data_IF_577461823433
#
_entry.id   IF_577461823433
#
_cell.length_a   1.000
_cell.length_b   1.000
_cell.length_c   1.000
_cell.angle_alpha   90.00
_cell.angle_beta   90.00
_cell.angle_gamma   90.00
#
_symmetry.space_group_name_H-M   'P 1'
#
loop_
_entity.id
_entity.type
_entity.pdbx_description
1 polymer ?
#
# COMPACT_ATOMS: atom_id res chain seq x y z
N UNK A 1 -40.64 12.14 -49.52
CA UNK A 1 -39.49 12.50 -49.38
C UNK A 1 -39.14 12.33 -47.48
N UNK A 2 -38.09 11.24 -48.06
CA UNK A 2 -37.40 10.42 -47.16
C UNK A 2 -36.27 11.85 -46.62
N UNK A 3 -36.60 12.48 -45.07
CA UNK A 3 -35.59 12.89 -44.80
C UNK A 3 -34.46 12.27 -44.30
N UNK A 4 -33.24 11.99 -44.65
CA UNK A 4 -32.15 12.01 -44.32
C UNK A 4 -31.62 12.53 -42.85
N UNK A 5 -32.28 12.39 -41.48
CA UNK A 5 -31.13 12.44 -40.47
C UNK A 5 -30.28 12.54 -40.37
N UNK A 6 -29.34 13.12 -40.69
CA UNK A 6 -27.70 12.57 -40.58
C UNK A 6 -27.51 13.40 -38.68
N UNK A 7 -28.11 12.12 -37.84
CA UNK A 7 -27.52 12.44 -36.48
C UNK A 7 -25.69 12.34 -37.04
N UNK A 8 -25.40 13.79 -36.65
CA UNK A 8 -23.74 13.48 -36.69
C UNK A 8 -24.17 12.87 -35.46
N UNK A 9 -22.64 11.96 -34.98
CA UNK A 9 -22.92 11.07 -34.24
C UNK A 9 -21.52 12.20 -33.25
N UNK A 10 -22.45 13.43 -32.34
CA UNK A 10 -21.65 14.00 -31.75
C UNK A 10 -21.50 13.33 -30.30
N UNK A 11 -19.95 12.85 -30.45
CA UNK A 11 -19.65 12.79 -29.27
C UNK A 11 -18.88 14.11 -28.65
N UNK A 12 -18.86 13.99 -27.36
CA UNK A 12 -18.48 14.89 -26.56
C UNK A 12 -17.33 15.68 -26.80
N UNK A 13 -16.78 16.73 -26.43
CA UNK A 13 -15.36 17.29 -26.37
C UNK A 13 -14.30 16.32 -26.11
N UNK A 14 -13.01 16.12 -26.45
CA UNK A 14 -12.41 15.03 -26.62
C UNK A 14 -12.95 13.58 -26.40
N UNK A 15 -13.86 13.22 -27.26
CA UNK A 15 -14.15 12.19 -27.91
C UNK A 15 -14.42 11.86 -29.40
N UNK A 16 -14.59 10.99 -29.88
CA UNK A 16 -14.62 10.33 -31.50
C UNK A 16 -15.20 9.37 -31.29
N UNK A 17 -15.88 8.67 -31.88
CA UNK A 17 -17.21 8.03 -32.52
C UNK A 17 -16.12 6.47 -33.07
N UNK A 18 -16.47 5.44 -32.80
CA UNK A 18 -15.59 4.26 -32.76
C UNK A 18 -16.21 3.70 -32.92
N UNK A 19 -16.79 2.60 -34.48
CA UNK A 19 -18.00 1.71 -35.00
C UNK A 19 -17.23 0.23 -34.07
N UNK A 20 -16.09 0.09 -33.27
CA UNK A 20 -15.00 -0.66 -32.90
C UNK A 20 -14.45 -0.51 -31.59
N UNK A 21 -14.70 0.59 -30.54
CA UNK A 21 -14.16 1.10 -29.28
C UNK A 21 -14.30 -0.46 -28.79
N UNK A 22 -12.91 0.23 -27.42
CA UNK A 22 -12.96 -0.75 -26.43
C UNK A 22 -14.37 -0.98 -25.29
N UNK A 23 -14.24 -2.04 -24.65
CA UNK A 23 -15.44 -2.24 -23.74
C UNK A 23 -14.88 -2.03 -22.40
N UNK A 24 -13.68 -1.53 -22.22
CA UNK A 24 -13.25 -0.75 -21.31
C UNK A 24 -12.50 0.31 -21.50
N UNK A 25 -13.18 1.20 -21.23
CA UNK A 25 -12.12 2.76 -21.24
C UNK A 25 -11.44 2.61 -19.74
N UNK A 26 -10.07 3.38 -20.25
CA UNK A 26 -9.58 3.89 -19.10
C UNK A 26 -10.06 5.10 -18.47
N UNK A 27 -9.97 4.72 -17.19
CA UNK A 27 -10.14 6.44 -16.77
C UNK A 27 -8.94 6.39 -15.88
N UNK A 28 -8.75 7.80 -14.58
CA UNK A 28 -8.25 8.37 -14.01
C UNK A 28 -7.53 7.36 -12.75
N UNK A 29 -8.37 6.70 -12.07
CA UNK A 29 -7.85 5.43 -10.66
C UNK A 29 -7.93 4.18 -11.87
N UNK A 30 -8.49 3.68 -12.82
CA UNK A 30 -8.27 2.31 -13.12
C UNK A 30 -7.73 2.33 -14.62
N UNK A 31 -7.03 1.52 -15.17
CA UNK A 31 -6.47 1.04 -15.98
C UNK A 31 -7.21 -0.47 -15.99
N UNK A 32 -8.17 -0.79 -16.99
CA UNK A 32 -8.34 -2.66 -16.73
C UNK A 32 -7.53 -3.22 -17.31
N UNK A 33 -7.02 -3.98 -16.43
CA UNK A 33 -5.53 -4.97 -16.55
C UNK A 33 -6.48 -6.41 -17.26
N UNK A 34 -7.29 -6.08 -17.62
CA UNK A 34 -7.69 -7.40 -18.64
C UNK A 34 -9.31 -6.21 -19.36
N UNK A 35 -9.29 -6.71 -20.56
CA UNK A 35 -10.26 -6.12 -21.33
C UNK A 35 -10.60 -7.21 -22.39
N UNK A 36 -12.04 -7.08 -22.65
CA UNK A 36 -12.37 -8.11 -23.79
C UNK A 36 -12.46 -7.39 -25.18
N UNK A 37 -11.90 -8.39 -26.36
CA UNK A 37 -11.64 -7.70 -27.24
C UNK A 37 -13.31 -7.57 -28.39
N UNK A 38 -14.37 -7.45 -27.41
CA UNK A 38 -15.35 -7.32 -28.03
C UNK A 38 -15.53 -5.60 -28.35
N UNK A 39 -15.83 -5.49 -29.87
CA UNK A 39 -16.52 -4.43 -30.53
C UNK A 39 -17.74 -3.82 -29.62
N UNK A 40 -17.78 -2.15 -29.20
CA UNK A 40 -18.74 -1.44 -28.81
C UNK A 40 -18.84 -0.18 -29.66
N UNK A 41 -19.72 -0.05 -30.65
CA UNK A 41 -19.70 0.86 -31.27
C UNK A 41 -20.05 2.06 -30.33
N UNK A 42 -19.82 3.11 -30.15
CA UNK A 42 -19.71 4.53 -29.03
C UNK A 42 -18.78 5.13 -29.27
N UNK A 43 -19.02 6.76 -28.60
CA UNK A 43 -17.97 7.83 -28.09
C UNK A 43 -16.69 7.10 -27.32
N UNK A 44 -15.36 7.35 -27.96
CA UNK A 44 -14.90 6.66 -26.91
C UNK A 44 -13.60 8.26 -26.82
N UNK A 45 -12.89 8.00 -25.75
CA UNK A 45 -11.55 9.27 -25.76
C UNK A 45 -11.15 9.05 -26.68
N UNK A 46 -10.35 10.32 -27.16
CA UNK A 46 -9.24 10.44 -28.27
C UNK A 46 -7.99 10.05 -27.72
N UNK A 47 -6.74 9.83 -27.92
CA UNK A 47 -5.53 9.22 -27.49
C UNK A 47 -5.20 10.31 -26.70
N UNK A 48 -4.60 10.27 -25.59
CA UNK A 48 -4.10 11.18 -24.19
C UNK A 48 -4.86 11.40 -23.62
N UNK A 49 -6.94 11.38 -23.49
CA UNK A 49 -7.61 11.39 -22.83
C UNK A 49 -8.23 10.45 -22.49
N UNK A 50 -8.63 10.53 -21.06
CA UNK A 50 -9.46 9.47 -20.11
C UNK A 50 -10.58 9.93 -19.99
N UNK A 51 -11.42 8.59 -19.26
CA UNK A 51 -12.90 9.49 -18.26
C UNK A 51 -12.41 9.55 -17.14
N UNK A 52 -13.40 10.83 -16.85
CA UNK A 52 -12.50 11.44 -15.58
C UNK A 52 -12.88 10.79 -14.26
N UNK A 53 -13.62 9.56 -14.12
CA UNK A 53 -14.56 8.32 -12.91
C UNK A 53 -15.05 7.28 -13.60
N UNK A 54 -16.28 7.18 -14.68
CA UNK A 54 -16.84 6.31 -15.29
C UNK A 54 -17.09 6.37 -16.39
N UNK A 55 -17.68 5.34 -17.49
CA UNK A 55 -18.05 5.08 -18.81
C UNK A 55 -18.79 6.55 -19.24
N UNK A 56 -19.25 7.19 -18.03
CA UNK A 56 -19.83 8.39 -19.20
C UNK A 56 -19.54 9.73 -18.58
N UNK A 57 -18.77 9.81 -17.69
CA UNK A 57 -17.88 11.00 -17.57
C UNK A 57 -16.99 11.62 -19.03
N UNK A 58 -16.70 12.92 -18.81
CA UNK A 58 -16.06 13.66 -19.53
C UNK A 58 -14.57 12.43 -20.13
N UNK A 59 -14.15 13.05 -21.19
CA UNK A 59 -13.19 12.46 -21.33
C UNK A 59 -12.12 14.21 -21.26
N UNK A 60 -11.03 14.17 -20.07
CA UNK A 60 -9.88 14.39 -19.84
C UNK A 60 -8.45 14.45 -20.41
N UNK A 61 -7.47 15.20 -20.35
CA UNK A 61 -6.33 14.81 -20.31
C UNK A 61 -5.63 14.06 -19.56
N UNK A 62 -5.41 12.86 -19.87
CA UNK A 62 -4.66 12.32 -18.42
C UNK A 62 -3.34 12.88 -17.61
N UNK A 63 -3.21 14.14 -17.70
CA UNK A 63 -2.55 15.24 -16.88
C UNK A 63 -3.31 15.72 -16.01
N UNK A 64 -4.31 15.69 -16.13
CA UNK A 64 -5.56 16.60 -15.36
C UNK A 64 -6.38 15.88 -14.41
N UNK A 65 -5.82 14.02 -14.24
CA UNK A 65 -6.11 13.34 -13.42
C UNK A 65 -5.94 13.95 -11.89
N UNK A 66 -6.83 14.04 -11.36
CA UNK A 66 -7.04 14.41 -9.36
C UNK A 66 -5.98 13.52 -8.95
N UNK A 67 -4.89 13.58 -8.47
CA UNK A 67 -3.79 12.93 -7.69
C UNK A 67 -4.34 12.91 -6.53
N UNK A 68 -4.08 12.00 -4.90
CA UNK A 68 -4.55 12.53 -3.73
C UNK A 68 -3.22 13.18 -3.35
N UNK A 69 -3.62 13.56 -1.88
CA UNK A 69 -2.95 14.86 -1.84
C UNK A 69 -1.03 14.02 -1.16
N UNK A 70 -0.09 14.27 -1.22
CA UNK A 70 1.57 14.18 -1.51
C UNK A 70 1.68 13.41 -3.26
N UNK A 71 0.70 13.46 -3.70
CA UNK A 71 0.32 12.69 -5.48
C UNK A 71 1.20 13.76 -6.44
N UNK A 72 1.41 13.11 -7.79
CA UNK A 72 1.50 13.99 -8.79
C UNK A 72 1.23 12.66 -9.98
N UNK A 73 0.57 13.33 -10.66
CA UNK A 73 0.11 12.69 -12.51
C UNK A 73 1.73 12.51 -12.92
N UNK A 74 2.12 11.37 -13.48
CA UNK A 74 3.35 10.94 -14.74
C UNK A 74 2.69 10.02 -15.36
N UNK A 75 3.31 10.28 -16.66
CA UNK A 75 2.41 9.04 -17.74
C UNK A 75 3.91 7.96 -17.73
N UNK A 76 5.20 7.94 -16.90
CA UNK A 76 5.77 6.91 -17.71
C UNK A 76 6.56 7.09 -15.14
N UNK A 77 5.96 6.49 -14.59
CA UNK A 77 6.13 5.94 -13.03
C UNK A 77 6.75 4.97 -13.46
N UNK A 78 7.68 4.32 -11.79
CA UNK A 78 7.82 2.49 -12.26
C UNK A 78 6.85 1.74 -11.68
N UNK A 79 7.00 0.68 -12.49
CA UNK A 79 5.61 -0.23 -11.96
C UNK A 79 5.86 -1.32 -10.97
N UNK A 80 6.85 -0.74 -10.24
CA UNK A 80 7.27 -1.53 -8.84
C UNK A 80 7.45 0.38 -7.74
N UNK A 81 6.50 0.85 -7.54
CA UNK A 81 6.76 1.96 -6.68
C UNK A 81 7.60 1.95 -5.34
N UNK A 82 8.74 2.39 -4.66
CA UNK A 82 8.70 1.82 -3.05
C UNK A 82 7.59 1.91 -2.08
N UNK A 83 7.16 1.18 -1.01
CA UNK A 83 6.34 1.03 -0.03
C UNK A 83 7.61 1.62 1.11
N UNK A 84 6.78 1.77 2.30
CA UNK A 84 7.51 2.14 3.59
C UNK A 84 7.53 0.77 3.85
N UNK A 85 6.94 -0.06 3.50
CA UNK A 85 7.15 -1.87 3.80
C UNK A 85 8.47 -2.73 3.13
N UNK A 86 8.54 -2.10 1.91
CA UNK A 86 9.22 -2.23 0.99
C UNK A 86 9.45 -1.48 -0.17
N UNK A 87 10.79 -2.16 0.02
CA UNK A 87 11.65 -1.20 -1.36
C UNK A 87 12.13 -1.90 -2.68
N UNK A 88 11.48 -1.58 -3.98
CA UNK A 88 11.70 -2.63 -4.85
C UNK A 88 13.15 -3.01 -5.06
N UNK A 89 13.59 -3.99 -5.21
CA UNK A 89 15.31 -4.69 -5.48
C UNK A 89 15.27 -4.40 -7.11
N UNK A 90 14.47 -4.98 -7.61
CA UNK A 90 14.49 -5.77 -9.00
C UNK A 90 12.88 -4.77 -9.77
N UNK A 91 12.89 -3.94 -10.45
CA UNK A 91 12.15 -3.68 -11.15
C UNK A 91 12.21 -3.42 -12.54
N UNK A 92 11.19 -4.28 -13.58
CA UNK A 92 11.44 -3.63 -15.18
C UNK A 92 11.55 -1.91 -15.27
N UNK A 93 12.10 -1.94 -16.40
CA UNK A 93 11.90 -0.98 -16.88
C UNK A 93 10.91 -0.31 -17.80
N UNK A 94 9.67 -0.43 -17.88
CA UNK A 94 8.49 -0.54 -18.20
C UNK A 94 7.46 0.94 -17.67
N UNK A 95 7.30 1.57 -18.24
CA UNK A 95 6.84 3.10 -17.89
C UNK A 95 5.06 2.30 -17.58
N UNK A 96 4.86 2.89 -16.42
CA UNK A 96 3.44 2.38 -16.29
C UNK A 96 2.78 4.51 -15.86
N UNK A 97 2.05 4.76 -16.22
CA UNK A 97 0.93 6.18 -16.18
C UNK A 97 0.31 5.81 -14.80
N UNK A 98 0.22 6.87 -13.93
CA UNK A 98 -0.53 6.96 -12.45
C UNK A 98 -0.43 8.00 -11.81
N UNK A 99 -0.88 8.17 -10.53
CA UNK A 99 -0.23 8.79 -9.38
C UNK A 99 1.01 8.24 -8.62
N UNK A 100 1.68 8.84 -8.90
CA UNK A 100 2.89 8.52 -7.82
C UNK A 100 3.55 9.20 -6.45
N UNK A 101 3.97 9.16 -5.60
CA UNK A 101 4.60 9.76 -4.45
C UNK A 101 5.30 11.04 -4.86
N UNK A 102 5.17 12.23 -4.65
CA UNK A 102 6.19 13.42 -4.54
C UNK A 102 7.08 13.15 -4.01
N UNK A 103 8.11 13.83 -4.33
CA UNK A 103 9.35 13.85 -3.97
C UNK A 103 9.24 13.60 -2.30
N UNK A 104 10.20 13.15 -1.51
CA UNK A 104 10.39 13.09 -0.02
C UNK A 104 9.26 12.66 0.58
N UNK A 105 7.88 11.53 -0.21
CA UNK A 105 7.26 11.06 0.10
C UNK A 105 7.09 9.62 -0.36
N UNK A 106 6.65 8.60 0.04
CA UNK A 106 6.62 7.45 0.09
C UNK A 106 5.18 6.72 -0.19
N UNK A 107 4.71 5.68 -0.38
CA UNK A 107 3.58 5.18 -0.36
C UNK A 107 3.56 4.20 0.91
N UNK A 108 2.43 4.45 1.90
CA UNK A 108 2.04 3.63 3.14
C UNK A 108 2.43 1.96 2.73
N UNK A 109 1.91 1.24 2.22
CA UNK A 109 1.18 0.12 1.64
C UNK A 109 0.98 -0.24 0.25
N UNK A 110 1.17 -1.32 -0.05
CA UNK A 110 0.63 -1.62 -1.19
C UNK A 110 -1.05 -1.60 -1.70
N UNK A 111 -1.92 -1.47 -0.44
CA UNK A 111 -3.25 -1.27 -0.84
C UNK A 111 -3.50 -0.11 -2.03
N UNK A 112 -4.20 -0.59 -2.43
CA UNK A 112 -5.20 0.09 -3.47
C UNK A 112 -5.83 1.95 -2.65
N UNK A 113 -4.99 2.84 -2.89
CA UNK A 113 -5.52 4.43 -2.20
C UNK A 113 -4.55 4.55 -1.18
N UNK A 114 -3.36 3.38 -1.23
CA UNK A 114 -2.99 3.86 0.44
C UNK A 114 -2.08 4.97 0.18
N UNK A 115 -1.93 5.82 1.09
CA UNK A 115 -1.85 7.56 1.24
C UNK A 115 -0.21 7.58 1.19
N UNK A 116 0.59 8.61 0.60
CA UNK A 116 1.79 9.19 0.27
C UNK A 116 2.04 9.61 1.59
N UNK A 117 3.02 9.23 2.35
CA UNK A 117 3.69 9.66 3.75
C UNK A 117 5.20 10.46 3.75
N UNK A 118 5.67 11.10 4.45
CA UNK A 118 6.84 11.97 4.29
C UNK A 118 7.58 9.91 4.84
N UNK A 119 8.67 10.26 3.75
CA UNK A 119 9.42 9.28 4.33
C UNK A 119 10.24 8.99 5.60
N UNK A 120 10.51 9.80 6.82
CA UNK A 120 10.18 9.91 7.58
C UNK A 120 9.49 9.17 8.49
N UNK A 121 8.32 9.09 8.52
CA UNK A 121 7.37 8.43 9.22
C UNK A 121 7.08 7.23 8.86
N UNK A 122 7.55 6.51 7.77
CA UNK A 122 7.23 5.15 7.82
C UNK A 122 7.47 4.53 8.84
N UNK A 123 8.75 4.02 9.98
CA UNK A 123 8.70 3.53 11.04
C UNK A 123 7.61 2.91 11.98
N UNK A 124 7.04 4.87 12.07
CA UNK A 124 5.93 4.61 13.18
C UNK A 124 4.60 4.40 12.11
N UNK A 125 4.24 4.65 10.98
CA UNK A 125 2.88 4.68 10.26
C UNK A 125 3.02 2.97 10.13
N UNK A 126 4.11 1.85 9.76
CA UNK A 126 3.34 0.44 9.61
C UNK A 126 3.03 -0.33 10.56
N UNK A 127 3.02 0.15 11.50
CA UNK A 127 3.30 -0.59 12.95
C UNK A 127 1.90 0.01 14.11
N UNK A 128 0.72 -0.39 13.96
CA UNK A 128 -0.12 -0.03 14.96
C UNK A 128 0.14 0.00 16.06
N UNK A 129 1.26 -0.76 16.72
CA UNK A 129 1.60 -0.20 17.76
C UNK A 129 2.65 0.50 18.27
N UNK A 130 3.05 2.00 19.07
CA UNK A 130 3.49 2.71 18.99
C UNK A 130 4.72 2.26 19.53
N UNK A 131 5.48 0.93 20.45
CA UNK A 131 6.12 0.66 21.02
C UNK A 131 6.95 -0.65 20.15
N UNK A 132 6.24 -0.80 19.00
CA UNK A 132 6.63 -1.38 17.35
C UNK A 132 7.65 -0.47 16.75
N UNK A 133 8.46 -1.02 15.91
CA UNK A 133 9.14 -0.14 15.17
C UNK A 133 9.08 -1.58 13.81
N UNK A 134 9.12 -1.25 12.15
CA UNK A 134 9.19 -1.64 10.79
C UNK A 134 10.86 -2.39 11.05
N UNK A 135 11.16 -3.56 10.77
CA UNK A 135 12.31 -3.63 9.88
C UNK A 135 12.48 -4.89 9.21
N UNK A 136 12.89 -4.90 7.98
CA UNK A 136 12.93 -5.48 6.75
C UNK A 136 13.31 -6.83 7.29
N UNK A 137 14.49 -7.09 8.20
CA UNK A 137 15.15 -8.08 8.60
C UNK A 137 14.88 -7.88 9.88
N UNK A 138 14.08 -8.70 11.41
CA UNK A 138 13.87 -8.89 12.26
C UNK A 138 14.35 -10.25 12.89
N UNK A 139 14.17 -10.71 13.96
CA UNK A 139 14.64 -11.68 14.22
C UNK A 139 13.42 -12.84 14.26
N UNK A 140 13.73 -13.99 13.92
CA UNK A 140 12.29 -15.11 13.98
C UNK A 140 11.88 -15.32 15.08
N UNK A 141 12.33 -15.18 16.34
CA UNK A 141 11.88 -14.99 17.67
C UNK A 141 12.02 -13.82 18.48
N UNK A 142 11.31 -13.31 18.43
CA UNK A 142 10.75 -12.01 19.28
C UNK A 142 10.78 -12.28 20.65
N UNK A 143 11.35 -11.43 21.27
CA UNK A 143 11.04 -11.88 23.28
C UNK A 143 9.86 -11.47 23.40
N UNK A 144 9.31 -12.21 24.30
CA UNK A 144 7.80 -12.29 24.75
C UNK A 144 7.61 -12.43 26.31
N UNK A 145 6.87 -11.83 26.92
CA UNK A 145 6.55 -11.67 29.00
C UNK A 145 6.73 -13.57 29.21
N UNK A 146 6.84 -14.75 28.50
CA UNK A 146 7.26 -15.66 28.92
C UNK A 146 8.10 -16.25 28.43
N UNK A 147 8.92 -15.14 28.22
CA UNK A 147 10.79 -15.27 28.33
C UNK A 147 11.39 -14.76 29.29
N UNK A 148 10.71 -13.47 29.62
CA UNK A 148 10.88 -13.21 31.44
C UNK A 148 10.60 -13.68 31.87
N UNK A 149 9.40 -14.64 32.18
CA UNK A 149 8.74 -14.94 33.40
C UNK A 149 9.05 -16.30 33.35
N UNK A 150 10.18 -17.26 32.93
CA UNK A 150 10.71 -18.29 33.05
C UNK A 150 12.43 -18.27 32.04
N UNK A 151 13.37 -17.54 32.97
CA UNK A 151 14.82 -18.12 32.05
C UNK A 151 15.24 -18.85 31.46
N UNK A 152 14.79 -20.05 31.45
CA UNK A 152 14.80 -21.30 31.01
C UNK A 152 14.65 -21.36 29.71
N UNK A 153 13.57 -20.55 29.38
CA UNK A 153 12.82 -20.69 27.83
C UNK A 153 13.62 -19.44 26.69
N UNK A 154 14.24 -18.54 27.93
CA UNK A 154 15.67 -17.48 26.76
C UNK A 154 16.60 -18.77 26.27
N UNK A 155 16.83 -19.73 26.10
CA UNK A 155 17.69 -20.00 25.54
C UNK A 155 17.10 -21.00 24.26
N UNK A 156 16.13 -20.06 23.30
CA UNK A 156 15.89 -20.75 21.83
C UNK A 156 16.79 -20.42 21.04
N UNK A 157 16.93 -21.11 20.39
CA UNK A 157 17.93 -21.26 19.27
C UNK A 157 16.83 -20.38 17.63
N UNK A 158 17.28 -19.39 17.37
CA UNK A 158 16.50 -18.41 16.64
C UNK A 158 16.95 -18.65 14.95
N UNK A 159 16.53 -18.95 14.41
CA UNK A 159 16.70 -19.04 12.36
C UNK A 159 17.63 -17.85 12.66
N UNK A 160 18.70 -17.81 11.81
CA UNK A 160 19.34 -16.90 11.06
C UNK A 160 18.93 -16.23 10.06
N UNK A 161 17.23 -17.34 9.37
CA UNK A 161 16.54 -16.19 8.54
C UNK A 161 15.99 -15.22 9.13
N UNK A 162 16.20 -14.30 8.90
CA UNK A 162 15.21 -13.50 9.56
C UNK A 162 13.77 -13.08 8.77
N UNK A 163 13.11 -12.05 8.94
CA UNK A 163 11.72 -12.06 8.45
C UNK A 163 11.39 -10.76 8.68
N UNK A 164 10.78 -9.87 7.71
CA UNK A 164 10.18 -8.53 7.84
C UNK A 164 8.75 -8.45 8.26
N UNK A 165 8.80 -7.16 8.81
CA UNK A 165 7.37 -7.32 9.87
C UNK A 165 7.57 -5.85 11.18
N UNK A 166 6.78 -5.69 12.06
CA UNK A 166 7.02 -5.28 13.18
C UNK A 166 7.27 -6.07 14.31
N UNK A 167 8.42 -5.12 14.82
CA UNK A 167 9.39 -6.20 16.32
C UNK A 167 9.11 -5.11 17.00
N UNK A 168 9.04 -5.58 18.13
CA UNK A 168 9.16 -4.64 19.40
C UNK A 168 10.45 -3.86 19.38
N UNK A 169 10.32 -2.25 19.80
CA UNK A 169 11.50 -1.75 19.93
C UNK A 169 12.61 -1.85 21.53
N UNK A 170 13.97 -1.97 21.11
CA UNK A 170 14.81 -2.46 22.30
C UNK A 170 14.21 -1.91 23.24
N UNK A 171 14.41 -2.74 24.14
CA UNK A 171 13.37 -2.71 25.36
C UNK A 171 12.05 -2.98 26.06
N UNK A 172 11.58 -3.30 25.23
CA UNK A 172 10.51 -3.97 25.00
C UNK A 172 10.06 -5.21 24.48
N UNK A 173 8.82 -5.99 25.16
CA UNK A 173 8.84 -7.33 24.69
C UNK A 173 6.59 -7.67 24.48
N UNK A 174 6.93 -8.48 23.31
CA UNK A 174 5.23 -8.91 22.96
C UNK A 174 4.56 -9.27 24.50
N UNK A 175 3.84 -8.77 24.84
CA UNK A 175 2.96 -8.92 26.12
C UNK A 175 1.05 -9.88 25.36
N UNK A 176 0.76 -10.38 26.20
CA UNK A 176 -0.08 -11.33 26.13
C UNK A 176 -1.11 -11.15 25.31
N UNK A 177 -1.74 -9.77 24.82
CA UNK A 177 -2.21 -8.98 23.88
C UNK A 177 -1.41 -9.10 22.20
N UNK A 178 -0.30 -9.45 22.22
CA UNK A 178 0.23 -9.38 21.42
C UNK A 178 0.78 -7.56 20.91
N UNK A 179 0.89 -6.58 21.68
CA UNK A 179 1.41 -5.46 22.09
C UNK A 179 2.66 -5.43 22.73
N UNK A 180 3.71 -4.31 22.67
CA UNK A 180 5.09 -4.25 22.93
C UNK A 180 5.17 -3.06 24.59
N UNK A 181 5.42 -4.20 25.01
CA UNK A 181 5.26 -3.56 26.26
C UNK A 181 6.87 -3.88 27.48
N UNK A 182 6.70 -3.16 28.28
CA UNK A 182 8.18 -3.17 29.22
C UNK A 182 8.13 -4.56 29.86
N UNK A 183 9.54 -5.30 29.93
CA UNK A 183 9.60 -6.47 31.12
C UNK A 183 8.59 -6.26 31.84
N UNK A 184 9.27 -5.23 32.84
CA UNK A 184 8.31 -4.93 34.27
C UNK A 184 7.04 -5.33 34.32
N UNK A 185 6.01 -5.09 33.23
CA UNK A 185 4.90 -5.05 32.91
C UNK A 185 4.48 -6.65 32.81
N UNK A 186 5.10 -7.54 32.36
CA UNK A 186 5.43 -8.96 32.12
C UNK A 186 5.00 -9.67 33.86
N UNK A 187 5.61 -9.25 35.13
CA UNK A 187 5.30 -9.98 36.47
C UNK A 187 4.63 -9.22 37.29
N UNK A 188 3.46 -8.41 36.95
CA UNK A 188 2.37 -7.83 37.43
C UNK A 188 1.27 -9.28 38.24
N UNK A 189 1.14 -8.84 39.33
CA UNK A 189 0.52 -10.52 40.33
C UNK A 189 -0.77 -10.10 39.43
N UNK A 190 -1.41 -11.73 39.28
CA UNK A 190 -2.53 -12.42 39.23
C UNK A 190 -2.78 -12.81 39.88
N UNK A 191 -3.88 -12.66 41.47
CA UNK A 191 -4.26 -13.23 42.40
C UNK A 191 -3.42 -14.14 42.90
N UNK A 192 -2.56 -13.56 43.56
CA UNK A 192 -1.38 -14.15 44.44
C UNK A 192 -0.80 -15.42 43.89
N UNK A 193 -0.74 -16.17 42.96
CA UNK A 193 -0.28 -17.48 42.45
C UNK A 193 0.59 -17.19 40.94
N UNK A 194 1.41 -16.43 41.22
CA UNK A 194 2.67 -16.92 40.52
C UNK A 194 3.83 -15.76 40.77
N UNK A 195 4.98 -16.37 41.44
CA UNK A 195 5.92 -15.86 41.43
C UNK A 195 6.65 -16.79 39.90
N UNK A 196 7.75 -15.63 39.12
CA UNK A 196 8.72 -14.86 39.26
C UNK A 196 8.85 -13.92 37.84
N UNK A 197 9.43 -12.82 38.52
CA UNK A 197 10.56 -11.83 37.03
C UNK A 197 11.34 -11.92 38.53
N UNK A 198 12.48 -13.03 38.38
CA UNK A 198 13.86 -13.11 39.46
C UNK A 198 14.99 -13.90 38.77
N UNK A 199 15.72 -13.01 38.46
CA UNK A 199 17.38 -13.74 38.30
C UNK A 199 18.27 -12.74 39.10
N UNK A 200 18.03 -13.43 40.31
CA UNK A 200 19.34 -13.45 41.20
C UNK A 200 20.26 -12.45 41.54
N UNK A 201 21.13 -12.39 42.50
CA UNK A 201 21.31 -12.98 44.00
C UNK A 201 22.28 -12.17 44.65
N UNK A 202 22.98 -11.95 45.74
CA UNK A 202 23.59 -11.24 46.47
C UNK A 202 22.45 -9.95 47.54
#
# INVERSE_FOLDING_TARGET
MCFFVQIESQCSDNEEYNECGSACQENCTHTPAFCTLQCVPGCVCKKGFVRETDDKSKCIPRSQCACSVNEFFNECGSACPDTCAARSQLCTRQCVPGCFCKDGFIRLNNQTGSPCIPESECNNSLCHDPNAEYTECGSSCSQTCDDERNPIQKFRLCSTVCRNGCFCKTGFVIGENSQCVKPETCCQTINGLYKTCDTQVE
#
